data_IF_888931646444
#
_entry.id   IF_888931646444
#
_cell.length_a   1.000
_cell.length_b   1.000
_cell.length_c   1.000
_cell.angle_alpha   90.00
_cell.angle_beta   90.00
_cell.angle_gamma   90.00
#
_symmetry.space_group_name_H-M   'P 1'
#
loop_
_entity.id
_entity.type
_entity.pdbx_description
1 polymer ?
#
# COMPACT_ATOMS: atom_id res chain seq x y z
N UNK A 1 -24.98 -83.05 48.83
CA UNK A 1 -25.07 -82.23 50.66
C UNK A 1 -26.95 -81.39 50.07
N UNK A 2 -27.28 -81.17 50.96
CA UNK A 2 -28.69 -80.67 51.21
C UNK A 2 -29.11 -79.44 50.43
N UNK A 3 -30.39 -79.34 50.25
CA UNK A 3 -31.96 -79.80 51.42
C UNK A 3 -32.90 -78.41 50.62
N UNK A 4 -33.89 -79.21 50.31
CA UNK A 4 -35.22 -77.64 49.99
C UNK A 4 -35.35 -77.16 51.48
N UNK A 5 -36.21 -75.94 51.03
CA UNK A 5 -36.86 -75.03 51.31
C UNK A 5 -37.48 -74.14 50.25
N UNK A 6 -38.56 -74.27 50.18
CA UNK A 6 -40.29 -74.00 50.59
C UNK A 6 -39.69 -72.40 51.79
N UNK A 7 -41.01 -71.89 51.61
CA UNK A 7 -42.13 -71.70 51.25
C UNK A 7 -42.46 -69.75 51.04
N UNK A 8 -43.76 -69.90 50.42
CA UNK A 8 -44.50 -68.32 49.95
C UNK A 8 -44.63 -67.57 51.50
N UNK A 9 -45.24 -66.80 50.96
CA UNK A 9 -46.49 -66.01 51.17
C UNK A 9 -46.87 -64.40 50.90
N UNK A 10 -47.86 -64.39 50.07
CA UNK A 10 -48.39 -62.76 49.74
C UNK A 10 -48.03 -61.62 48.82
N UNK A 11 -48.89 -61.64 47.78
CA UNK A 11 -50.08 -60.60 48.32
C UNK A 11 -49.58 -58.86 47.96
N UNK A 12 -51.00 -58.66 46.53
CA UNK A 12 -50.74 -56.83 46.68
C UNK A 12 -51.18 -56.38 45.27
N UNK A 13 -52.51 -56.64 44.99
CA UNK A 13 -53.07 -55.24 43.86
C UNK A 13 -52.63 -54.26 43.75
N UNK A 14 -51.91 -53.68 42.80
CA UNK A 14 -51.65 -52.31 42.79
C UNK A 14 -51.81 -52.31 41.76
N UNK A 15 -52.69 -51.70 40.77
CA UNK A 15 -53.03 -51.13 39.35
C UNK A 15 -52.28 -49.73 39.81
N UNK A 16 -50.87 -48.71 38.92
CA UNK A 16 -51.08 -47.60 39.17
C UNK A 16 -50.08 -47.32 37.74
N UNK A 17 -50.47 -46.44 36.81
CA UNK A 17 -50.03 -46.63 35.40
C UNK A 17 -48.61 -45.42 36.30
N UNK A 18 -47.04 -45.71 36.15
CA UNK A 18 -45.66 -45.79 36.22
C UNK A 18 -45.72 -44.18 35.25
N UNK A 19 -45.99 -43.18 35.61
CA UNK A 19 -45.37 -42.43 34.84
C UNK A 19 -44.22 -42.42 34.34
N UNK A 20 -43.91 -42.22 33.10
CA UNK A 20 -41.94 -42.77 32.55
C UNK A 20 -41.32 -41.24 32.93
N UNK A 21 -40.63 -40.80 33.79
CA UNK A 21 -40.33 -39.68 34.22
C UNK A 21 -38.89 -39.51 33.92
N UNK A 22 -38.31 -40.07 32.20
CA UNK A 22 -37.39 -39.86 31.89
C UNK A 22 -36.93 -39.49 30.61
N UNK A 23 -38.07 -38.17 30.23
CA UNK A 23 -37.47 -37.44 29.03
C UNK A 23 -37.83 -36.11 28.95
N UNK A 24 -37.43 -35.32 30.02
CA UNK A 24 -37.35 -34.12 30.41
C UNK A 24 -35.79 -33.71 30.24
N UNK A 25 -34.87 -33.97 29.19
CA UNK A 25 -34.06 -32.64 28.94
C UNK A 25 -34.33 -31.50 28.57
N UNK A 26 -33.37 -30.23 29.13
CA UNK A 26 -33.80 -29.22 28.77
C UNK A 26 -34.05 -28.94 27.52
N UNK A 27 -34.95 -28.54 26.35
CA UNK A 27 -34.87 -28.16 25.15
C UNK A 27 -33.80 -27.46 24.76
N UNK A 28 -32.90 -27.52 24.14
CA UNK A 28 -32.37 -26.55 23.54
C UNK A 28 -33.11 -25.47 22.56
N UNK A 29 -33.26 -24.18 22.97
CA UNK A 29 -33.72 -23.31 21.94
C UNK A 29 -32.78 -22.77 21.60
N UNK A 30 -33.06 -22.73 19.92
CA UNK A 30 -32.54 -22.32 18.83
C UNK A 30 -31.94 -21.10 18.88
N UNK A 31 -30.62 -20.94 19.32
CA UNK A 31 -30.03 -19.95 19.35
C UNK A 31 -29.97 -18.55 17.98
N UNK A 32 -30.28 -17.51 18.36
CA UNK A 32 -30.76 -16.72 16.93
C UNK A 32 -29.24 -16.41 16.30
N UNK A 33 -28.93 -17.22 15.15
CA UNK A 33 -27.82 -17.03 14.03
C UNK A 33 -27.29 -15.24 14.65
N UNK A 34 -26.41 -15.17 15.29
CA UNK A 34 -26.09 -13.86 15.38
C UNK A 34 -25.40 -13.81 14.20
N UNK A 35 -25.63 -13.15 13.02
CA UNK A 35 -24.71 -12.73 11.97
C UNK A 35 -23.54 -12.09 12.13
N UNK A 36 -23.23 -12.42 12.30
CA UNK A 36 -21.15 -11.64 12.59
C UNK A 36 -21.27 -11.09 11.53
N UNK A 37 -21.35 -9.80 11.55
CA UNK A 37 -21.31 -9.01 10.21
C UNK A 37 -19.58 -8.89 10.48
N UNK A 38 -18.91 -8.99 9.27
CA UNK A 38 -17.69 -8.47 9.38
C UNK A 38 -17.37 -7.07 9.59
N UNK A 39 -16.49 -6.90 10.30
CA UNK A 39 -16.23 -5.62 10.37
C UNK A 39 -15.95 -4.70 9.69
N UNK A 40 -16.84 -3.77 8.51
CA UNK A 40 -15.91 -3.32 7.39
C UNK A 40 -15.23 -3.03 7.60
N UNK A 41 -13.96 -3.63 6.87
CA UNK A 41 -12.87 -2.99 6.90
C UNK A 41 -12.26 -2.03 6.78
N UNK A 42 -11.17 -1.61 7.87
CA UNK A 42 -10.18 -0.33 8.01
C UNK A 42 -9.75 -0.14 6.45
N UNK A 43 -10.14 -0.19 5.85
CA UNK A 43 -10.15 0.03 3.97
C UNK A 43 -10.28 1.56 4.73
N UNK A 44 -9.26 2.27 4.99
CA UNK A 44 -9.06 3.59 5.41
C UNK A 44 -9.10 4.13 3.80
N UNK A 45 -10.09 4.90 3.31
CA UNK A 45 -10.39 5.70 2.32
C UNK A 45 -9.05 6.54 2.21
N UNK A 46 -8.42 6.04 1.03
CA UNK A 46 -7.65 7.42 1.12
C UNK A 46 -8.15 8.26 0.76
N UNK A 47 -8.26 9.29 1.37
CA UNK A 47 -9.00 10.63 1.30
C UNK A 47 -8.32 11.19 0.39
N UNK A 48 -9.63 11.38 -0.94
CA UNK A 48 -8.87 12.28 -1.75
C UNK A 48 -8.20 13.64 -1.49
N UNK A 49 -6.79 13.43 -1.66
CA UNK A 49 -6.49 14.62 -1.51
C UNK A 49 -6.84 15.91 -2.35
N UNK A 50 -7.13 16.70 -1.20
CA UNK A 50 -7.21 17.94 -2.75
C UNK A 50 -6.35 18.42 -3.98
N UNK A 51 -7.35 18.28 -4.71
CA UNK A 51 -6.64 18.63 -6.11
C UNK A 51 -5.52 19.92 -5.75
N UNK A 52 -4.33 19.49 -5.83
CA UNK A 52 -3.67 20.65 -6.28
C UNK A 52 -4.21 22.31 -6.99
N UNK A 53 -4.26 23.46 -6.41
CA UNK A 53 -4.14 24.11 -7.67
C UNK A 53 -3.14 24.06 -8.59
N UNK A 54 -3.48 24.81 -10.18
CA UNK A 54 -2.50 24.74 -10.86
C UNK A 54 -2.02 26.10 -10.17
N UNK A 55 -0.41 26.48 -10.80
CA UNK A 55 0.56 27.24 -10.53
C UNK A 55 0.53 27.98 -11.26
N UNK A 56 0.25 29.95 -10.48
CA UNK A 56 0.47 30.59 -12.13
C UNK A 56 2.29 30.75 -12.16
N UNK A 57 2.29 30.05 -13.27
CA UNK A 57 3.89 30.09 -13.32
C UNK A 57 4.64 31.59 -13.68
N UNK A 58 3.96 32.17 -14.35
CA UNK A 58 4.42 34.31 -14.55
C UNK A 58 4.24 34.49 -12.88
N UNK A 59 3.94 34.37 -11.71
CA UNK A 59 4.16 35.43 -11.11
C UNK A 59 4.94 34.89 -9.75
N UNK A 60 4.61 33.22 -9.65
CA UNK A 60 5.71 32.44 -8.81
C UNK A 60 6.85 32.07 -9.71
N UNK A 61 7.85 32.46 -8.38
CA UNK A 61 9.31 32.04 -8.67
C UNK A 61 9.76 30.45 -8.68
N UNK A 62 10.29 30.11 -9.80
CA UNK A 62 10.20 28.57 -10.01
C UNK A 62 11.51 27.79 -9.05
N UNK A 63 11.43 26.33 -8.87
CA UNK A 63 12.16 25.70 -7.80
C UNK A 63 12.82 25.16 -8.33
N UNK A 64 14.33 25.11 -7.70
CA UNK A 64 15.67 24.32 -8.66
C UNK A 64 15.12 23.26 -8.24
N UNK A 65 15.52 22.15 -9.22
CA UNK A 65 15.54 20.40 -8.89
C UNK A 65 16.41 19.65 -9.93
N UNK A 66 17.59 18.95 -8.50
CA UNK A 66 18.21 18.17 -9.65
C UNK A 66 17.75 16.97 -9.71
N UNK A 67 18.40 16.66 -10.78
CA UNK A 67 18.14 15.50 -11.30
C UNK A 67 19.10 14.79 -11.52
N UNK A 68 19.39 12.94 -11.17
CA UNK A 68 20.20 12.74 -11.50
C UNK A 68 19.76 11.22 -12.09
N UNK A 69 20.36 11.00 -13.47
CA UNK A 69 19.68 9.61 -13.94
C UNK A 69 20.98 8.54 -13.93
N UNK A 70 20.49 7.55 -14.26
CA UNK A 70 21.32 5.92 -14.47
C UNK A 70 20.58 5.09 -15.23
N UNK A 71 21.21 4.23 -15.75
CA UNK A 71 20.88 3.00 -16.85
C UNK A 71 20.48 1.70 -15.99
N UNK A 72 19.23 1.33 -15.95
CA UNK A 72 18.86 -0.32 -15.54
C UNK A 72 18.41 -0.27 -14.19
N UNK A 73 18.80 0.93 -12.70
CA UNK A 73 18.27 0.74 -11.33
C UNK A 73 18.54 2.12 -11.31
N UNK A 74 17.81 2.42 -10.20
CA UNK A 74 18.01 3.73 -9.60
C UNK A 74 18.89 3.65 -8.84
N UNK A 75 19.62 4.98 -7.91
CA UNK A 75 20.82 4.82 -7.27
C UNK A 75 20.57 4.53 -5.67
N UNK A 76 21.27 4.00 -5.47
CA UNK A 76 21.59 3.39 -3.94
C UNK A 76 21.23 4.84 -2.85
N UNK A 77 20.68 5.00 -1.87
CA UNK A 77 20.96 5.89 -0.87
C UNK A 77 22.03 6.80 -0.49
N UNK A 78 23.07 5.60 -0.45
CA UNK A 78 24.45 5.76 0.29
C UNK A 78 25.14 6.08 -0.92
N UNK A 79 24.39 6.51 -2.32
CA UNK A 79 24.93 7.24 -3.32
C UNK A 79 25.20 9.02 -2.67
N UNK A 80 24.45 9.08 -2.31
CA UNK A 80 23.79 10.65 -1.75
C UNK A 80 24.08 11.34 -0.37
N UNK A 81 24.48 10.57 0.01
CA UNK A 81 25.18 10.71 1.86
C UNK A 81 26.33 11.48 1.67
N UNK A 82 27.62 11.95 1.04
CA UNK A 82 28.67 12.72 0.40
C UNK A 82 28.15 13.67 -0.52
N UNK A 83 27.83 14.56 0.21
CA UNK A 83 27.99 15.80 -0.60
C UNK A 83 29.24 16.08 -1.43
N UNK A 84 28.68 16.58 -2.73
CA UNK A 84 30.05 16.42 -3.87
C UNK A 84 30.17 15.67 -4.24
N UNK A 85 29.98 14.33 -4.00
CA UNK A 85 29.96 12.39 -4.34
C UNK A 85 28.83 12.51 -5.19
N UNK A 86 28.09 13.02 -5.04
CA UNK A 86 26.85 13.00 -5.83
C UNK A 86 27.01 11.77 -7.31
N UNK A 87 25.78 10.91 -7.62
CA UNK A 87 26.43 10.90 -9.49
C UNK A 87 26.53 11.83 -10.53
N UNK A 88 27.06 11.59 -11.12
CA UNK A 88 27.57 12.70 -11.92
C UNK A 88 26.95 12.69 -13.48
N UNK A 89 26.18 12.26 -13.79
CA UNK A 89 25.20 12.40 -14.23
C UNK A 89 23.59 13.06 -13.61
N UNK A 90 24.32 14.18 -13.32
CA UNK A 90 23.51 15.06 -12.62
C UNK A 90 22.79 16.48 -13.60
N UNK A 91 21.82 17.05 -13.70
CA UNK A 91 21.45 18.27 -14.47
C UNK A 91 20.11 18.48 -13.88
N UNK A 92 20.04 20.02 -14.04
CA UNK A 92 19.54 20.56 -13.09
C UNK A 92 18.00 21.68 -14.11
N UNK A 93 17.25 21.58 -13.44
CA UNK A 93 15.96 22.38 -13.90
C UNK A 93 15.08 22.91 -13.30
N UNK A 94 15.09 24.36 -13.40
CA UNK A 94 14.11 25.14 -13.22
C UNK A 94 12.51 24.81 -13.55
N UNK A 95 12.07 24.62 -12.41
CA UNK A 95 10.50 23.84 -12.61
C UNK A 95 9.31 24.05 -11.33
N UNK A 96 8.29 24.31 -11.69
CA UNK A 96 7.56 24.13 -10.58
C UNK A 96 6.55 22.76 -10.01
N UNK A 97 5.83 22.93 -8.78
CA UNK A 97 5.43 21.92 -8.41
C UNK A 97 4.14 21.01 -9.16
N UNK A 98 3.89 21.74 -10.34
CA UNK A 98 2.78 21.57 -10.96
C UNK A 98 3.55 20.57 -12.04
N UNK A 99 4.67 20.73 -11.92
CA UNK A 99 5.60 20.03 -13.37
C UNK A 99 5.31 18.22 -13.32
N UNK A 100 4.72 17.91 -14.47
CA UNK A 100 4.70 16.34 -14.55
C UNK A 100 5.70 15.46 -14.97
N UNK A 101 5.46 14.22 -14.66
CA UNK A 101 6.35 13.69 -15.01
C UNK A 101 7.09 12.95 -16.12
N UNK A 102 5.47 13.51 -17.25
CA UNK A 102 5.61 13.76 -18.90
C UNK A 102 6.37 14.48 -19.06
N UNK A 103 6.11 15.85 -18.76
CA UNK A 103 7.11 16.94 -18.60
C UNK A 103 8.79 17.14 -18.31
N UNK A 104 8.93 15.99 -17.39
CA UNK A 104 10.41 15.45 -16.64
C UNK A 104 10.84 14.46 -17.86
N UNK A 105 10.15 13.87 -18.09
CA UNK A 105 10.75 12.82 -19.43
C UNK A 105 10.82 13.94 -20.64
N UNK A 106 10.15 14.86 -20.77
CA UNK A 106 11.25 14.91 -21.66
C UNK A 106 12.15 15.93 -22.02
N UNK A 107 12.60 16.31 -20.74
CA UNK A 107 13.66 16.80 -20.20
C UNK A 107 14.74 15.78 -20.13
N UNK A 108 14.60 15.10 -19.92
CA UNK A 108 15.92 13.70 -20.00
C UNK A 108 15.98 13.45 -20.84
N UNK A 109 14.90 13.44 -22.07
CA UNK A 109 14.96 12.54 -22.78
C UNK A 109 16.05 13.57 -23.71
N UNK A 110 16.38 15.00 -23.67
CA UNK A 110 16.89 15.42 -24.22
C UNK A 110 18.42 15.65 -23.99
N UNK A 111 18.86 15.26 -22.05
CA UNK A 111 19.97 15.05 -22.11
C UNK A 111 20.33 13.85 -22.22
N UNK A 112 19.84 12.92 -21.78
CA UNK A 112 20.29 11.41 -22.15
C UNK A 112 19.52 10.47 -23.27
N UNK A 113 20.92 10.41 -23.91
CA UNK A 113 20.12 9.59 -25.15
C UNK A 113 19.89 8.29 -24.79
N UNK A 114 20.34 7.46 -23.69
CA UNK A 114 19.76 6.13 -23.42
C UNK A 114 17.73 6.29 -23.77
N UNK A 115 17.26 7.51 -22.92
CA UNK A 115 15.94 7.22 -22.87
C UNK A 115 15.51 7.85 -24.05
N UNK A 116 15.51 8.03 -24.55
CA UNK A 116 15.07 7.72 -26.35
C UNK A 116 14.98 6.38 -27.09
N UNK A 117 15.29 5.84 -26.40
CA UNK A 117 15.03 4.19 -27.19
C UNK A 117 13.22 4.60 -26.76
N UNK A 118 12.66 3.41 -27.87
CA UNK A 118 11.21 3.42 -28.35
C UNK A 118 10.60 2.71 -26.91
N UNK A 119 11.29 2.31 -26.88
CA UNK A 119 10.76 1.11 -25.30
C UNK A 119 11.13 1.37 -24.05
N UNK A 120 12.16 2.23 -23.97
CA UNK A 120 12.94 3.21 -22.80
C UNK A 120 11.94 3.36 -21.53
N UNK A 121 11.49 2.76 -20.64
CA UNK A 121 10.54 3.38 -19.18
C UNK A 121 11.86 4.20 -18.63
N UNK A 122 10.99 5.04 -17.98
CA UNK A 122 11.66 6.20 -17.22
C UNK A 122 10.82 6.02 -15.47
N UNK A 123 11.57 5.33 -14.52
CA UNK A 123 11.04 4.97 -13.32
C UNK A 123 11.62 5.94 -12.34
N UNK A 124 10.73 7.06 -11.81
CA UNK A 124 11.34 7.93 -11.16
C UNK A 124 11.24 7.94 -9.41
N UNK A 125 11.92 8.54 -9.04
CA UNK A 125 12.25 8.27 -7.31
C UNK A 125 12.51 9.94 -6.89
N UNK A 126 11.75 10.00 -6.26
CA UNK A 126 11.80 10.89 -4.65
C UNK A 126 13.12 10.26 -3.78
N UNK A 127 14.84 11.49 -3.66
CA UNK A 127 15.28 10.43 -2.97
C UNK A 127 15.77 12.41 -1.57
N UNK A 128 15.52 11.65 -0.33
CA UNK A 128 15.22 12.87 0.41
C UNK A 128 16.10 11.99 1.90
N UNK A 129 16.56 13.00 2.67
CA UNK A 129 16.67 12.29 4.31
C UNK A 129 15.95 12.05 4.99
N UNK A 130 15.76 10.86 5.83
CA UNK A 130 15.34 10.34 6.56
C UNK A 130 15.70 11.15 7.76
N UNK A 131 14.89 10.71 9.08
CA UNK A 131 14.90 11.64 10.60
C UNK A 131 16.08 11.15 10.80
N UNK A 132 16.71 10.25 10.21
CA UNK A 132 18.12 9.59 10.79
C UNK A 132 19.36 9.88 9.82
N UNK A 133 18.69 10.94 9.03
CA UNK A 133 20.21 11.40 8.37
C UNK A 133 20.12 10.22 6.95
N UNK A 134 19.94 9.48 7.02
CA UNK A 134 19.66 8.20 5.86
C UNK A 134 19.21 8.74 4.26
N UNK A 135 19.60 8.61 3.46
CA UNK A 135 18.58 8.82 2.37
C UNK A 135 18.09 7.75 2.19
N UNK A 136 16.65 8.28 1.56
CA UNK A 136 15.45 7.34 1.20
C UNK A 136 15.63 7.70 -0.53
N UNK A 137 15.71 6.36 -0.72
CA UNK A 137 15.30 6.34 -2.33
C UNK A 137 13.55 5.64 -2.77
N UNK A 138 12.52 6.51 -2.59
CA UNK A 138 11.17 6.25 -2.85
C UNK A 138 10.49 6.51 -4.54
N UNK A 139 10.42 5.46 -4.94
CA UNK A 139 10.02 5.22 -6.09
C UNK A 139 8.75 5.95 -6.30
N UNK A 140 8.11 6.95 -7.40
CA UNK A 140 7.39 8.12 -7.46
C UNK A 140 5.86 7.24 -8.73
N UNK A 141 6.88 6.72 -9.44
CA UNK A 141 5.81 6.28 -10.54
C UNK A 141 7.31 6.35 -11.91
N UNK A 142 6.26 5.31 -13.11
CA UNK A 142 6.85 5.13 -14.20
C UNK A 142 6.51 6.24 -15.20
N UNK A 143 6.87 6.67 -16.10
CA UNK A 143 6.49 7.46 -17.70
C UNK A 143 6.99 6.59 -18.26
N UNK A 144 6.08 6.38 -19.53
CA UNK A 144 6.97 5.64 -20.77
C UNK A 144 6.71 6.72 -22.16
N UNK A 145 7.97 6.81 -22.54
CA UNK A 145 8.01 7.85 -23.61
C UNK A 145 6.88 7.43 -24.66
N UNK A 146 6.42 6.68 -24.99
CA UNK A 146 5.84 6.82 -26.35
C UNK A 146 3.92 5.90 -25.96
N UNK A 147 3.60 5.24 -24.98
CA UNK A 147 2.46 4.73 -24.40
C UNK A 147 1.59 4.98 -22.97
N UNK A 148 1.17 6.03 -23.00
CA UNK A 148 0.54 6.88 -21.89
C UNK A 148 -0.41 6.16 -21.28
N UNK A 149 0.22 5.47 -20.08
CA UNK A 149 -0.79 5.28 -19.08
C UNK A 149 -0.64 5.30 -17.56
N UNK A 150 0.85 4.78 -17.52
CA UNK A 150 0.97 4.75 -16.01
C UNK A 150 1.53 6.16 -15.55
N UNK A 151 0.69 7.30 -14.52
CA UNK A 151 1.28 7.99 -14.03
C UNK A 151 2.05 9.29 -14.48
N UNK A 152 2.27 9.06 -16.04
CA UNK A 152 2.79 10.45 -16.73
C UNK A 152 1.90 11.82 -16.03
N UNK A 153 0.48 12.02 -15.70
CA UNK A 153 -0.28 12.99 -15.68
C UNK A 153 0.41 13.18 -13.75
N UNK A 154 1.12 12.89 -13.29
CA UNK A 154 1.26 12.71 -11.91
C UNK A 154 2.32 14.14 -11.43
N UNK A 155 1.60 14.75 -11.03
CA UNK A 155 2.72 16.11 -10.29
C UNK A 155 3.46 15.98 -9.49
N UNK A 156 4.64 16.46 -9.76
CA UNK A 156 5.73 16.85 -8.49
C UNK A 156 5.08 16.92 -6.94
N UNK A 157 3.99 17.74 -6.69
CA UNK A 157 3.36 18.05 -5.55
C UNK A 157 2.38 16.94 -5.02
N UNK A 158 1.89 16.30 -5.88
CA UNK A 158 1.16 15.44 -5.68
C UNK A 158 2.32 13.75 -5.01
N UNK A 159 3.33 13.82 -5.27
CA UNK A 159 4.39 13.25 -5.14
C UNK A 159 5.09 13.38 -3.86
N UNK A 160 4.64 14.27 -3.41
CA UNK A 160 5.02 15.08 -1.54
C UNK A 160 6.64 15.37 -2.26
N UNK A 161 6.74 15.92 -2.96
CA UNK A 161 8.01 16.62 -3.88
C UNK A 161 8.30 17.79 -2.49
N UNK A 162 9.40 18.08 -1.95
CA UNK A 162 9.64 19.36 -0.89
C UNK A 162 10.86 19.82 -1.50
N UNK A 163 11.52 21.23 -1.23
CA UNK A 163 12.60 21.51 -2.69
C UNK A 163 13.63 21.84 -1.59
N UNK A 164 14.65 21.03 -1.95
CA UNK A 164 15.84 20.17 -1.09
C UNK A 164 15.90 18.38 -1.54
N UNK A 165 14.81 18.06 -1.92
CA UNK A 165 14.62 16.74 -2.47
C UNK A 165 15.66 16.74 -3.57
N UNK A 166 16.21 15.29 -3.82
CA UNK A 166 16.30 14.86 -5.05
C UNK A 166 15.52 13.87 -6.01
N UNK A 167 15.12 14.23 -7.17
CA UNK A 167 15.00 13.47 -8.31
C UNK A 167 15.85 12.25 -9.01
N UNK A 168 15.63 11.05 -8.71
CA UNK A 168 16.39 10.08 -9.10
C UNK A 168 15.67 9.15 -10.11
N UNK A 169 16.20 9.35 -11.37
CA UNK A 169 15.54 8.41 -12.60
C UNK A 169 16.13 7.53 -13.42
N UNK A 170 15.57 5.74 -12.94
CA UNK A 170 16.17 5.36 -13.62
C UNK A 170 15.55 5.05 -15.21
N UNK A 171 16.58 4.50 -16.48
CA UNK A 171 16.51 4.39 -17.58
C UNK A 171 16.20 2.61 -17.72
N UNK A 172 14.98 2.32 -17.86
CA UNK A 172 14.88 0.90 -18.20
C UNK A 172 14.56 0.38 -19.59
#
# INVERSE_FOLDING_TARGET
MAGAMAADVHGGDKNNNHYNYNNMGPRRLPQPKQQRQPWPGLSNPKRPRPPMEPVDREKTCPLLLRVFTKVGSHHAGEDFVVRGKEPKDEFQIYTWKDATLRELTALVKEVAPAARRREAKLSFAIVFPDKFGHFVVNPVGVAHGNWGKLDDGKALGELNFEVGDYLDVAIL
#
